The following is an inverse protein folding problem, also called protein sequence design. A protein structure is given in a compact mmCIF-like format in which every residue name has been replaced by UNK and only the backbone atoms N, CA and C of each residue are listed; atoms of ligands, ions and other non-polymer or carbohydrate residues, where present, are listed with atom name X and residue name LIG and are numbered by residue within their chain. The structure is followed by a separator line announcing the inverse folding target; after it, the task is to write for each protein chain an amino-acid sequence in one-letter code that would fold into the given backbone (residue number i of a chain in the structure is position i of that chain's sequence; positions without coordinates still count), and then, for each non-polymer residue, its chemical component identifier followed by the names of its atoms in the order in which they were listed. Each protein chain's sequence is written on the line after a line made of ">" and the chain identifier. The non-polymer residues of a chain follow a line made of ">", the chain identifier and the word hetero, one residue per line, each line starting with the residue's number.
data_IF_933304752958
#
_entry.id   IF_933304752958
#
_cell.length_a   1.000
_cell.length_b   1.000
_cell.length_c   1.000
_cell.angle_alpha   90.00
_cell.angle_beta   90.00
_cell.angle_gamma   90.00
#
_symmetry.space_group_name_H-M   'P 1'
#
loop_
_entity.id
_entity.type
_entity.pdbx_description
1 polymer ?
#
# COMPACT_ATOMS: atom_id res chain seq x y z
N UNK A 1 31.33 38.80 -75.03
CA UNK A 1 31.08 38.16 -76.31
C UNK A 1 30.08 36.99 -75.21
N UNK A 2 28.84 36.79 -74.58
CA UNK A 2 27.79 36.95 -74.96
C UNK A 2 27.60 34.78 -74.66
N UNK A 3 26.83 34.58 -73.61
CA UNK A 3 26.22 33.22 -73.23
C UNK A 3 25.24 33.22 -71.75
N UNK A 4 23.87 33.91 -72.21
CA UNK A 4 22.99 33.46 -71.03
C UNK A 4 22.65 31.83 -71.57
N UNK A 5 22.52 31.06 -70.51
CA UNK A 5 21.86 30.20 -70.02
C UNK A 5 20.71 30.43 -69.35
N UNK A 6 19.42 30.52 -69.30
CA UNK A 6 18.28 30.26 -68.42
C UNK A 6 17.99 28.72 -68.37
N UNK A 7 18.38 28.66 -67.02
CA UNK A 7 17.69 27.18 -66.37
C UNK A 7 16.97 27.76 -65.26
N UNK A 8 15.01 27.37 -66.12
CA UNK A 8 14.14 27.05 -65.52
C UNK A 8 14.28 25.86 -64.33
N UNK A 9 14.22 26.84 -63.45
CA UNK A 9 13.71 25.77 -62.04
C UNK A 9 11.95 25.94 -61.97
N UNK A 10 11.53 24.94 -62.01
CA UNK A 10 10.76 24.48 -61.34
C UNK A 10 10.24 24.73 -59.63
N UNK A 11 9.26 25.37 -59.44
CA UNK A 11 8.92 25.40 -57.55
C UNK A 11 8.47 24.30 -57.47
N UNK A 12 9.33 23.76 -56.70
CA UNK A 12 9.20 22.66 -55.54
C UNK A 12 7.61 22.77 -54.80
N UNK A 13 6.91 21.92 -54.89
CA UNK A 13 5.54 21.59 -54.30
C UNK A 13 5.55 21.43 -53.37
N UNK A 14 5.55 22.28 -51.94
CA UNK A 14 5.48 22.10 -50.80
C UNK A 14 4.16 21.76 -50.56
N UNK A 15 4.08 20.10 -50.31
CA UNK A 15 3.35 18.99 -49.75
C UNK A 15 3.20 19.70 -48.40
N UNK A 16 1.90 20.50 -48.29
CA UNK A 16 0.94 20.57 -47.03
C UNK A 16 0.78 19.05 -46.23
N UNK A 17 1.63 19.24 -45.44
CA UNK A 17 1.24 18.31 -44.31
C UNK A 17 0.02 18.67 -43.87
N UNK A 18 -1.07 18.29 -44.22
CA UNK A 18 -2.45 17.59 -43.44
C UNK A 18 -1.84 17.49 -41.77
N UNK A 19 -2.19 18.48 -41.00
CA UNK A 19 -2.16 18.24 -39.79
C UNK A 19 -3.61 18.07 -39.47
N UNK A 20 -3.65 16.63 -38.85
CA UNK A 20 -4.58 16.10 -38.37
C UNK A 20 -4.55 16.31 -36.77
N UNK A 21 -5.88 17.05 -36.74
CA UNK A 21 -5.71 17.31 -35.39
C UNK A 21 -4.99 16.24 -34.05
N UNK A 22 -4.10 17.20 -33.23
CA UNK A 22 -3.08 16.16 -32.36
C UNK A 22 -3.70 16.53 -30.99
N UNK A 23 -5.05 15.58 -31.26
CA UNK A 23 -5.81 15.13 -30.23
C UNK A 23 -5.28 14.45 -28.93
N UNK A 24 -4.47 14.17 -27.89
CA UNK A 24 -4.04 13.48 -27.89
C UNK A 24 -4.63 12.32 -27.08
N UNK A 25 -4.36 10.94 -27.71
CA UNK A 25 -5.15 9.68 -27.55
C UNK A 25 -5.42 9.25 -26.12
N UNK A 26 -6.55 9.14 -25.79
CA UNK A 26 -6.89 8.93 -24.20
C UNK A 26 -5.77 7.33 -24.00
N UNK A 27 -5.40 7.13 -23.05
CA UNK A 27 -4.42 5.95 -22.49
C UNK A 27 -5.74 4.72 -22.53
N UNK A 28 -5.25 3.34 -23.68
CA UNK A 28 -6.34 2.68 -23.41
C UNK A 28 -6.27 1.78 -22.17
N UNK A 29 -4.90 1.38 -21.62
CA UNK A 29 -5.05 0.98 -20.28
C UNK A 29 -4.61 1.81 -19.35
N UNK A 30 -5.73 1.68 -18.26
CA UNK A 30 -5.62 2.39 -17.16
C UNK A 30 -5.56 1.28 -15.87
N UNK A 31 -4.68 1.80 -14.72
CA UNK A 31 -3.98 0.84 -13.66
C UNK A 31 -5.80 1.13 -12.55
N UNK A 32 -6.10 0.28 -12.28
CA UNK A 32 -6.65 0.19 -10.78
C UNK A 32 -6.26 0.44 -9.68
N UNK A 33 -6.44 1.08 -8.66
CA UNK A 33 -5.51 1.27 -7.64
C UNK A 33 -6.31 1.08 -5.93
N UNK A 34 -5.93 -0.37 -5.18
CA UNK A 34 -6.51 -0.44 -4.19
C UNK A 34 -5.82 0.07 -3.10
N UNK A 35 -5.60 1.25 -2.02
CA UNK A 35 -5.31 2.13 -1.03
C UNK A 35 -5.99 1.81 0.41
N UNK A 36 -5.31 1.95 1.68
CA UNK A 36 -5.80 2.13 3.08
C UNK A 36 -5.88 3.34 3.10
N UNK A 37 -7.51 3.83 3.47
CA UNK A 37 -7.56 5.41 3.80
C UNK A 37 -7.54 5.74 5.21
N UNK A 38 -6.90 4.73 6.08
CA UNK A 38 -6.89 5.47 7.71
C UNK A 38 -5.66 5.07 8.01
N UNK A 39 -5.31 4.25 9.22
CA UNK A 39 -3.64 4.05 9.40
C UNK A 39 -3.47 2.40 9.45
N UNK A 40 -3.88 1.83 8.56
CA UNK A 40 -3.80 0.13 8.16
C UNK A 40 -4.47 -0.72 8.64
N UNK A 41 -4.59 -1.83 8.23
CA UNK A 41 -5.82 -2.89 8.52
C UNK A 41 -6.69 -2.66 8.73
N UNK A 42 -7.07 -1.86 7.50
CA UNK A 42 -8.12 -1.88 6.91
C UNK A 42 -8.74 -2.80 6.11
N UNK A 43 -8.38 -4.15 5.86
CA UNK A 43 -8.95 -5.58 5.34
C UNK A 43 -8.68 -5.15 3.72
N UNK A 44 -7.51 -4.23 3.14
CA UNK A 44 -7.40 -4.46 1.88
C UNK A 44 -7.21 -5.90 1.03
N UNK A 45 -6.39 -6.46 1.49
CA UNK A 45 -5.85 -8.10 1.11
C UNK A 45 -7.16 -8.35 0.52
N UNK A 46 -8.43 -8.42 1.09
CA UNK A 46 -9.94 -8.91 0.35
C UNK A 46 -10.34 -8.39 -0.31
N UNK A 47 -10.13 -7.23 -0.31
CA UNK A 47 -10.61 -6.23 -2.18
C UNK A 47 -9.52 -6.29 -3.14
N UNK A 48 -8.23 -6.47 -2.93
CA UNK A 48 -7.35 -6.86 -3.89
C UNK A 48 -7.46 -8.37 -4.52
N UNK A 49 -7.79 -9.85 -3.63
CA UNK A 49 -8.15 -10.68 -3.64
C UNK A 49 -9.42 -10.62 -4.56
N UNK A 50 -10.48 -10.08 -4.34
CA UNK A 50 -11.84 -9.91 -5.50
C UNK A 50 -11.45 -9.15 -6.63
N UNK A 51 -10.30 -8.53 -6.68
CA UNK A 51 -10.37 -7.42 -8.34
C UNK A 51 -8.89 -8.21 -8.89
N UNK A 52 -8.13 -9.26 -7.69
CA UNK A 52 -6.59 -10.02 -8.75
C UNK A 52 -8.14 -11.18 -9.88
N UNK A 53 -8.96 -11.46 -8.87
CA UNK A 53 -9.56 -12.88 -9.84
C UNK A 53 -9.49 -12.46 -11.52
N UNK A 54 -9.96 -11.03 -11.89
CA UNK A 54 -10.10 -10.68 -12.99
C UNK A 54 -8.77 -9.88 -13.14
N UNK A 55 -7.66 -9.68 -12.91
CA UNK A 55 -6.68 -9.28 -13.34
C UNK A 55 -5.78 -9.81 -14.06
N UNK A 56 -5.03 -9.33 -15.17
CA UNK A 56 -3.82 -10.06 -15.64
C UNK A 56 -2.12 -9.32 -15.32
N UNK A 57 -2.71 -8.49 -14.49
CA UNK A 57 -0.99 -7.91 -13.47
C UNK A 57 -1.39 -7.43 -12.18
N UNK A 58 -1.16 -7.81 -11.21
CA UNK A 58 -1.05 -7.27 -10.07
C UNK A 58 0.32 -7.18 -9.28
N UNK A 59 0.45 -5.53 -9.06
CA UNK A 59 1.77 -5.15 -8.95
C UNK A 59 1.43 -4.45 -7.40
N UNK A 60 2.50 -4.43 -6.68
CA UNK A 60 2.93 -3.84 -5.79
C UNK A 60 3.66 -2.73 -5.70
N UNK A 61 3.92 -1.37 -5.57
CA UNK A 61 4.46 0.05 -5.70
C UNK A 61 5.70 0.41 -4.88
N UNK A 62 5.36 0.11 -3.26
CA UNK A 62 6.10 0.88 -2.42
C UNK A 62 5.75 -0.62 -0.72
N UNK A 63 6.72 0.00 0.29
CA UNK A 63 6.37 -0.57 1.11
C UNK A 63 7.34 -1.96 1.02
N UNK A 64 7.38 -2.80 1.75
CA UNK A 64 8.26 -3.95 1.85
C UNK A 64 7.71 -4.93 2.86
N UNK A 65 8.42 -6.12 3.35
CA UNK A 65 7.60 -7.15 3.84
C UNK A 65 6.90 -6.33 5.59
N UNK A 66 6.82 -5.11 5.79
CA UNK A 66 6.62 -4.70 6.97
C UNK A 66 4.89 -4.51 6.69
N UNK A 67 4.60 -4.42 5.49
CA UNK A 67 2.97 -4.49 5.78
C UNK A 67 2.56 -6.53 5.34
N UNK A 68 1.63 -6.22 6.20
CA UNK A 68 1.58 -7.69 6.15
C UNK A 68 -0.15 -7.55 6.45
N UNK A 69 -0.85 -8.76 5.33
CA UNK A 69 -2.47 -9.52 5.32
C UNK A 69 -2.62 -10.63 5.13
N UNK A 70 -3.69 -10.76 5.85
CA UNK A 70 -4.55 -12.51 5.32
C UNK A 70 -5.54 -11.96 3.92
N UNK A 71 -5.40 -13.74 3.45
CA UNK A 71 -6.34 -13.78 2.51
C UNK A 71 -7.11 -15.01 2.70
N UNK A 72 -8.35 -15.52 2.90
CA UNK A 72 -9.03 -16.69 2.69
C UNK A 72 -9.36 -16.98 1.66
N UNK A 73 -8.87 -17.99 0.58
CA UNK A 73 -9.38 -18.96 -0.49
C UNK A 73 -9.74 -20.09 -0.24
N UNK A 74 -11.01 -21.26 -0.95
CA UNK A 74 -11.16 -22.44 0.07
C UNK A 74 -11.24 -22.86 1.20
N UNK A 75 -10.73 -21.72 2.35
CA UNK A 75 -11.02 -22.40 3.73
C UNK A 75 -9.90 -22.13 4.28
N UNK A 76 -8.77 -22.13 3.22
CA UNK A 76 -7.20 -22.15 3.51
C UNK A 76 -6.63 -20.26 3.49
N UNK A 77 -6.17 -20.57 4.74
CA UNK A 77 -5.53 -19.12 5.19
C UNK A 77 -4.07 -18.45 4.25
N UNK A 78 -3.90 -17.35 3.35
CA UNK A 78 -2.77 -17.15 2.74
C UNK A 78 -2.21 -15.79 3.74
N UNK A 79 -0.97 -15.98 4.34
CA UNK A 79 -0.31 -15.04 4.56
C UNK A 79 0.61 -14.08 3.65
N UNK A 80 0.34 -12.88 2.64
CA UNK A 80 1.21 -12.12 2.55
C UNK A 80 1.74 -11.08 3.38
N UNK A 81 3.50 -10.56 2.68
CA UNK A 81 4.17 -9.22 3.14
C UNK A 81 4.97 -8.77 2.19
N UNK A 82 5.34 -9.54 1.14
CA UNK A 82 5.85 -9.11 -0.02
C UNK A 82 5.16 -9.31 -1.58
N UNK A 83 4.87 -10.63 -1.13
CA UNK A 83 4.03 -10.62 -2.50
C UNK A 83 3.12 -10.26 -2.89
N UNK A 84 2.44 -9.59 -3.90
CA UNK A 84 1.17 -9.22 -4.99
C UNK A 84 0.13 -10.54 -3.97
N UNK A 85 -1.37 -9.95 -3.81
CA UNK A 85 -2.39 -11.39 -3.37
C UNK A 85 -2.78 -11.80 -4.45
N UNK A 86 -2.70 -11.30 -5.52
CA UNK A 86 -3.01 -11.33 -7.06
C UNK A 86 -1.60 -13.01 -7.48
N UNK A 87 -1.08 -13.38 -6.87
CA UNK A 87 -0.17 -14.54 -6.69
C UNK A 87 -1.37 -16.30 -6.60
N UNK A 88 -1.84 -15.56 -6.07
CA UNK A 88 -3.27 -17.16 -6.07
C UNK A 88 -3.96 -17.21 -7.04
N UNK A 89 -4.17 -16.29 -8.06
CA UNK A 89 -4.68 -16.16 -9.69
C UNK A 89 -3.88 -16.99 -10.35
N UNK A 90 -3.74 -17.84 -11.07
CA UNK A 90 -2.91 -18.33 -11.93
C UNK A 90 -2.85 -18.34 -13.23
N UNK A 91 -3.57 -16.89 -14.14
CA UNK A 91 -3.71 -15.84 -14.70
C UNK A 91 -2.75 -14.77 -14.52
N UNK A 92 -2.62 -14.53 -13.37
CA UNK A 92 -2.05 -13.00 -12.99
C UNK A 92 -0.48 -13.10 -13.21
N UNK A 93 -0.16 -11.97 -14.13
CA UNK A 93 1.57 -11.62 -13.56
C UNK A 93 1.42 -11.23 -12.00
N UNK A 94 2.48 -11.52 -11.07
CA UNK A 94 3.08 -10.72 -10.69
C UNK A 94 3.84 -9.72 -10.15
N UNK A 95 3.79 -8.77 -10.32
CA UNK A 95 5.00 -7.14 -10.28
C UNK A 95 5.28 -6.85 -9.03
N UNK A 96 6.76 -6.68 -8.72
CA UNK A 96 6.93 -6.41 -7.88
C UNK A 96 7.83 -4.75 -8.09
N UNK A 97 7.47 -3.72 -7.98
CA UNK A 97 7.49 -2.27 -8.47
C UNK A 97 9.07 -2.25 -7.75
N UNK A 98 9.49 -0.88 -8.71
CA UNK A 98 11.17 -0.18 -7.92
C UNK A 98 10.77 0.38 -6.78
N UNK A 99 9.97 0.87 -6.11
CA UNK A 99 9.35 1.59 -4.66
C UNK A 99 9.14 0.26 -3.67
N UNK A 100 9.68 -0.77 -3.80
CA UNK A 100 9.64 -2.09 -2.82
C UNK A 100 10.38 -2.41 -2.38
N UNK A 101 10.66 -2.26 -1.34
CA UNK A 101 11.85 -2.48 -0.55
C UNK A 101 12.16 -4.50 -0.37
N UNK A 102 12.85 -4.79 -0.67
CA UNK A 102 13.00 -6.40 -0.99
C UNK A 102 13.50 -7.55 -0.04
N UNK A 103 13.09 -8.15 1.48
CA UNK A 103 13.97 -8.90 1.77
C UNK A 103 14.11 -10.00 1.25
N UNK A 104 14.97 -10.49 0.61
CA UNK A 104 15.57 -11.69 -0.25
C UNK A 104 15.12 -12.92 0.29
N UNK A 105 15.68 -13.73 1.19
CA UNK A 105 15.42 -14.62 2.03
C UNK A 105 13.63 -14.78 2.56
N UNK A 106 13.30 -13.61 3.08
CA UNK A 106 11.76 -13.91 2.83
C UNK A 106 10.53 -13.48 2.05
N UNK A 107 11.09 -13.25 0.66
CA UNK A 107 10.71 -13.34 -0.48
C UNK A 107 10.23 -14.96 -0.70
N UNK A 108 11.36 -15.78 -0.79
CA UNK A 108 11.30 -17.12 -0.94
C UNK A 108 10.94 -17.88 -0.37
N UNK A 109 10.86 -17.56 1.27
CA UNK A 109 9.93 -18.10 2.66
C UNK A 109 8.62 -18.34 2.35
N UNK A 110 8.07 -17.02 1.78
CA UNK A 110 6.87 -16.66 1.84
C UNK A 110 6.10 -17.26 0.65
N UNK A 111 6.83 -17.39 -0.73
CA UNK A 111 6.73 -17.93 -2.16
C UNK A 111 6.33 -19.83 -1.76
N UNK A 112 7.45 -20.04 -1.03
CA UNK A 112 7.47 -21.64 -0.53
C UNK A 112 6.32 -21.50 0.44
N UNK A 113 5.77 -21.37 1.36
CA UNK A 113 5.17 -21.61 2.67
C UNK A 113 3.50 -21.00 1.96
N UNK A 114 3.24 -20.32 1.03
CA UNK A 114 2.14 -20.60 0.10
C UNK A 114 2.08 -21.65 -0.86
N UNK A 115 2.94 -21.89 -1.23
CA UNK A 115 3.17 -23.14 -2.14
C UNK A 115 2.38 -24.30 -1.14
N UNK A 116 3.36 -24.60 -0.51
CA UNK A 116 2.55 -25.55 0.16
C UNK A 116 1.41 -25.85 0.76
N UNK A 117 0.86 -24.15 0.99
CA UNK A 117 -0.77 -23.94 1.81
C UNK A 117 -1.43 -24.87 0.79
N UNK A 118 -1.07 -24.29 -0.66
CA UNK A 118 -2.62 -24.61 -1.81
C UNK A 118 -2.21 -25.62 -2.73
N UNK A 119 -1.35 -26.84 -2.22
CA UNK A 119 -1.60 -28.34 -2.21
C UNK A 119 -0.75 -28.39 -3.49
N UNK A 120 0.05 -27.53 -3.81
CA UNK A 120 1.54 -27.78 -5.04
C UNK A 120 0.59 -26.80 -6.16
N UNK A 121 -0.45 -26.30 -5.98
CA UNK A 121 -0.67 -25.27 -7.24
C UNK A 121 0.49 -24.18 -7.04
N UNK A 122 1.27 -24.53 -8.20
CA UNK A 122 2.20 -23.68 -8.93
C UNK A 122 1.88 -22.08 -8.69
N UNK A 123 2.52 -21.13 -7.92
CA UNK A 123 2.58 -19.59 -8.18
C UNK A 123 3.24 -19.33 -9.39
N UNK A 124 2.41 -18.15 -10.27
CA UNK A 124 3.01 -17.70 -11.35
C UNK A 124 3.82 -16.85 -10.94
N UNK A 125 4.95 -17.29 -11.72
CA UNK A 125 6.07 -16.25 -12.31
C UNK A 125 5.85 -14.68 -11.66
N UNK A 126 7.02 -14.88 -10.55
CA UNK A 126 7.14 -13.33 -9.78
C UNK A 126 8.06 -12.39 -11.02
N UNK A 127 7.63 -11.07 -11.30
CA UNK A 127 8.47 -10.13 -12.08
C UNK A 127 8.74 -9.06 -10.90
N UNK A 128 10.72 -9.47 -10.78
CA UNK A 128 11.14 -8.48 -9.88
C UNK A 128 12.00 -7.61 -10.60
N UNK A 129 11.16 -6.03 -10.44
CA UNK A 129 12.19 -4.95 -11.03
C UNK A 129 13.66 -4.78 -10.60
N UNK A 130 14.66 -4.38 -11.72
CA UNK A 130 15.98 -4.45 -11.66
C UNK A 130 16.65 -3.20 -10.27
N UNK A 131 15.72 -2.32 -10.01
CA UNK A 131 16.08 -1.17 -9.27
C UNK A 131 15.23 -1.07 -8.16
N UNK A 132 14.53 -2.19 -7.63
CA UNK A 132 14.53 -2.63 -6.51
C UNK A 132 14.93 -2.66 -5.36
N UNK A 133 15.79 -2.09 -4.46
CA UNK A 133 16.48 -1.88 -2.95
C UNK A 133 16.22 -2.96 -2.40
N UNK A 134 16.93 -4.11 -2.12
CA UNK A 134 16.94 -5.42 -0.97
C UNK A 134 17.24 -4.98 0.29
N UNK A 135 16.66 -5.10 1.21
CA UNK A 135 16.89 -5.36 2.75
C UNK A 135 18.68 -6.14 3.24
N UNK A 136 18.84 -6.16 3.82
CA UNK A 136 20.20 -6.64 4.52
C UNK A 136 19.82 -6.89 5.99
N UNK A 137 20.92 -7.90 6.74
CA UNK A 137 20.70 -8.50 7.58
C UNK A 137 20.78 -6.93 8.67
N UNK A 138 22.23 -6.31 7.89
CA UNK A 138 22.16 -4.99 8.98
C UNK A 138 21.56 -4.20 9.17
N UNK A 139 20.82 -3.75 7.59
CA UNK A 139 19.48 -3.00 7.94
C UNK A 139 18.18 -3.07 8.89
N UNK A 140 18.33 -4.89 9.34
CA UNK A 140 17.01 -4.96 10.39
C UNK A 140 18.00 -4.80 11.44
N UNK A 141 19.11 -4.82 11.83
CA UNK A 141 19.89 -4.86 13.16
C UNK A 141 20.04 -3.18 13.51
N UNK A 142 20.01 -2.36 12.37
CA UNK A 142 20.08 -0.91 12.41
C UNK A 142 18.60 -0.32 13.00
N UNK A 143 17.66 -0.93 12.10
CA UNK A 143 15.93 -0.46 12.19
C UNK A 143 15.59 -0.45 14.40
N UNK A 144 16.73 -2.26 14.56
CA UNK A 144 16.53 -2.25 15.94
C UNK A 144 17.00 -1.16 16.69
N UNK A 145 18.49 -0.94 16.58
CA UNK A 145 19.23 0.06 17.47
C UNK A 145 18.55 1.31 17.41
N UNK A 146 18.02 2.05 16.32
CA UNK A 146 17.62 3.24 16.45
C UNK A 146 16.45 3.30 17.14
N UNK A 147 14.81 2.35 17.06
CA UNK A 147 14.40 1.89 17.83
C UNK A 147 14.25 2.52 19.24
N UNK A 148 15.35 1.58 19.85
CA UNK A 148 16.39 1.56 21.21
C UNK A 148 16.73 2.72 21.31
N UNK A 149 17.45 3.57 20.86
CA UNK A 149 17.72 5.34 20.76
C UNK A 149 16.16 6.25 21.11
N UNK A 150 15.30 5.77 20.16
CA UNK A 150 14.33 7.14 20.77
C UNK A 150 13.58 6.43 21.53
N UNK A 151 13.88 5.11 22.18
CA UNK A 151 12.82 4.68 23.64
C UNK A 151 13.41 5.37 24.29
N UNK A 152 15.08 5.35 24.34
CA UNK A 152 15.75 5.80 25.60
C UNK A 152 15.73 7.47 25.25
N UNK A 153 15.75 8.39 24.30
CA UNK A 153 15.43 9.63 24.18
C UNK A 153 14.20 10.65 24.58
N UNK A 154 13.26 9.56 23.80
CA UNK A 154 11.57 10.13 23.95
C UNK A 154 11.09 9.35 24.47
N UNK A 155 11.53 8.12 25.32
CA UNK A 155 10.53 7.82 26.19
C UNK A 155 9.21 7.38 25.11
N UNK A 156 9.35 7.05 24.07
CA UNK A 156 8.33 6.70 22.73
C UNK A 156 8.86 5.25 22.07
N UNK A 157 7.88 4.41 21.37
CA UNK A 157 8.64 3.54 20.62
C UNK A 157 7.51 3.98 19.42
N UNK A 158 7.90 3.92 18.46
CA UNK A 158 7.62 3.87 17.17
C UNK A 158 6.88 2.91 16.36
N UNK A 159 7.53 1.59 16.97
CA UNK A 159 6.28 0.31 17.02
C UNK A 159 7.20 -0.65 15.48
N UNK A 160 8.46 -0.39 15.57
CA UNK A 160 9.33 -0.43 14.18
C UNK A 160 8.83 -2.21 13.95
N UNK A 161 8.77 -2.88 13.42
CA UNK A 161 8.98 -4.43 12.81
C UNK A 161 9.92 -4.65 13.40
N UNK A 162 11.37 -4.05 12.93
CA UNK A 162 12.46 -4.21 12.80
C UNK A 162 13.01 -5.25 11.89
N UNK A 163 11.83 -4.71 10.51
CA UNK A 163 12.20 -5.33 8.56
C UNK A 163 13.44 -4.61 8.34
N UNK A 164 13.87 -3.68 8.69
CA UNK A 164 15.09 -2.74 8.18
C UNK A 164 14.54 -1.93 7.01
N UNK A 165 13.38 -1.82 6.65
CA UNK A 165 12.47 -1.04 5.94
C UNK A 165 13.05 0.69 5.99
N UNK A 166 13.24 1.17 7.25
CA UNK A 166 13.48 2.65 7.18
C UNK A 166 15.03 2.53 6.87
N UNK A 167 16.25 2.01 6.98
CA UNK A 167 16.97 2.50 7.03
C UNK A 167 17.60 2.02 5.41
N UNK A 168 16.70 1.04 4.83
CA UNK A 168 17.15 0.33 3.09
C UNK A 168 16.51 1.69 1.90
N UNK A 169 15.44 2.89 2.71
CA UNK A 169 14.73 3.48 2.58
C UNK A 169 15.79 4.91 2.37
N UNK A 170 16.55 5.28 3.35
CA UNK A 170 17.51 5.92 4.03
C UNK A 170 18.75 5.93 3.13
N UNK A 171 19.19 4.34 2.85
CA UNK A 171 20.11 4.51 1.85
C UNK A 171 19.92 4.85 0.53
N UNK A 172 18.70 4.93 0.34
CA UNK A 172 17.99 4.65 -0.98
C UNK A 172 18.17 6.27 -1.34
N UNK A 173 17.56 7.00 -0.55
CA UNK A 173 17.59 8.52 -0.51
C UNK A 173 18.90 9.27 -0.30
N UNK A 174 19.70 8.51 0.24
CA UNK A 174 21.34 8.65 0.33
C UNK A 174 21.65 8.75 -0.55
N UNK A 175 22.05 7.60 -1.27
CA UNK A 175 22.28 7.55 -2.51
C UNK A 175 23.33 6.13 -2.57
N UNK A 176 23.39 6.02 -1.47
CA UNK A 176 24.59 5.27 -1.37
C UNK A 176 23.78 3.26 -1.25
N UNK A 177 22.68 3.40 -1.63
CA UNK A 177 21.84 2.21 -1.35
C UNK A 177 22.38 1.52 -2.40
N UNK A 178 21.94 -0.19 -2.50
CA UNK A 178 22.06 -1.08 -3.89
C UNK A 178 20.76 -1.61 -4.26
N UNK A 179 20.94 -2.08 -5.63
CA UNK A 179 19.66 -2.15 -6.01
C UNK A 179 19.95 -3.74 -6.33
N UNK A 180 18.68 -4.70 -6.74
CA UNK A 180 18.59 -6.02 -7.01
C UNK A 180 19.22 -6.23 -8.30
N UNK A 181 19.81 -5.00 -9.34
CA UNK A 181 20.15 -5.56 -10.69
C UNK A 181 22.24 -5.22 -10.27
N UNK A 182 21.98 -4.55 -9.30
CA UNK A 182 23.67 -5.05 -8.42
C UNK A 182 23.51 -6.31 -8.14
N UNK A 183 22.68 -7.02 -7.65
CA UNK A 183 23.01 -8.20 -7.24
C UNK A 183 23.41 -9.28 -8.49
N UNK A 184 21.98 -9.17 -9.20
CA UNK A 184 22.69 -10.28 -10.28
C UNK A 184 23.17 -9.90 -11.62
N UNK A 185 23.98 -8.46 -11.56
CA UNK A 185 24.79 -8.45 -12.48
C UNK A 185 26.31 -9.10 -12.44
N UNK A 186 27.71 -7.90 -12.12
CA UNK A 186 28.97 -8.67 -11.62
C UNK A 186 28.84 -8.64 -10.31
N UNK A 187 28.97 -9.81 -9.52
CA UNK A 187 29.09 -9.95 -8.28
C UNK A 187 29.76 -9.38 -7.32
N UNK A 188 31.51 -9.47 -8.05
CA UNK A 188 32.15 -8.77 -7.58
C UNK A 188 32.26 -7.38 -7.66
N UNK A 189 31.97 -6.48 -8.28
CA UNK A 189 31.17 -5.24 -8.15
C UNK A 189 30.00 -5.00 -7.20
N UNK A 190 29.71 -6.01 -7.47
CA UNK A 190 28.32 -5.93 -5.89
C UNK A 190 29.09 -6.07 -4.54
N UNK A 191 29.40 -7.14 -4.21
CA UNK A 191 30.66 -7.45 -3.24
C UNK A 191 31.43 -6.00 -2.27
N UNK A 192 31.99 -4.99 -3.39
CA UNK A 192 32.39 -4.07 -3.19
C UNK A 192 31.73 -2.92 -2.65
N UNK A 193 30.16 -2.70 -3.35
CA UNK A 193 29.28 -1.86 -3.22
C UNK A 193 28.65 -2.24 -1.60
N UNK A 194 28.58 -3.24 -1.32
CA UNK A 194 27.97 -4.01 -0.28
C UNK A 194 29.33 -3.49 0.77
N UNK A 195 29.83 -3.98 0.83
CA UNK A 195 31.25 -3.87 2.03
C UNK A 195 31.08 -2.29 2.55
N UNK A 196 31.35 -1.42 1.39
CA UNK A 196 31.47 -0.05 1.68
C UNK A 196 29.89 0.43 2.14
N UNK A 197 28.73 -0.04 2.13
CA UNK A 197 27.49 0.12 2.77
C UNK A 197 27.29 -0.19 3.94
N UNK A 198 27.99 -1.80 4.46
CA UNK A 198 28.26 -2.00 5.37
C UNK A 198 29.20 -1.29 7.11
N UNK A 199 30.17 -0.80 5.93
CA UNK A 199 31.35 -0.36 6.79
C UNK A 199 30.42 0.94 7.30
N UNK A 200 29.97 1.38 6.38
CA UNK A 200 28.84 2.82 6.73
C UNK A 200 28.15 2.87 7.70
N UNK A 201 27.64 1.72 7.98
CA UNK A 201 26.61 1.34 9.16
C UNK A 201 27.18 1.06 10.28
N UNK A 202 28.13 0.49 10.44
CA UNK A 202 29.46 0.24 11.34
C UNK A 202 30.54 1.45 11.87
N UNK A 203 30.14 2.12 10.80
CA UNK A 203 30.96 3.31 11.37
C UNK A 203 29.98 4.53 12.43
N UNK A 204 28.48 4.50 11.94
CA UNK A 204 27.08 4.90 12.58
C UNK A 204 26.70 4.30 13.58
N UNK A 205 27.19 3.39 13.51
CA UNK A 205 26.61 2.25 14.73
C UNK A 205 27.52 1.45 15.31
N UNK A 206 28.24 1.76 16.46
CA UNK A 206 29.50 0.95 17.10
C UNK A 206 28.95 -0.03 18.13
N UNK A 207 28.09 -0.25 17.98
CA UNK A 207 27.21 -1.44 18.66
C UNK A 207 26.39 -2.51 17.52
N UNK A 208 26.58 -2.54 15.95
CA UNK A 208 26.08 -3.34 14.92
C UNK A 208 27.34 -4.23 15.12
N UNK A 209 26.50 -5.45 14.86
CA UNK A 209 27.45 -6.68 14.59
C UNK A 209 26.84 -7.18 13.07
N UNK A 210 28.01 -7.48 12.41
CA UNK A 210 27.34 -7.63 10.69
C UNK A 210 28.61 -8.80 10.64
N UNK A 211 27.89 -9.74 10.51
CA UNK A 211 29.21 -10.92 9.46
C UNK A 211 28.88 -11.01 7.83
N UNK A 212 29.87 -9.96 6.89
CA UNK A 212 29.65 -9.62 5.94
C UNK A 212 29.79 -10.87 5.44
N UNK A 213 30.99 -11.28 5.04
CA UNK A 213 31.25 -12.64 4.63
C UNK A 213 30.19 -13.96 4.48
N UNK A 214 29.56 -14.21 5.30
CA UNK A 214 28.43 -15.16 5.71
C UNK A 214 27.14 -14.52 4.95
N UNK A 215 26.93 -13.20 4.57
CA UNK A 215 25.97 -12.82 4.12
C UNK A 215 26.39 -12.74 2.91
N UNK A 216 27.38 -12.16 2.28
CA UNK A 216 27.63 -12.43 0.51
C UNK A 216 27.51 -13.73 0.41
N UNK A 217 28.11 -14.89 1.28
CA UNK A 217 28.07 -16.59 0.95
C UNK A 217 26.21 -16.27 0.15
N UNK A 218 25.71 -15.96 1.37
CA UNK A 218 24.19 -15.92 1.20
C UNK A 218 23.32 -15.55 0.03
N UNK A 219 23.97 -14.01 -0.15
CA UNK A 219 23.50 -13.37 -1.22
C UNK A 219 23.85 -14.06 -2.69
N UNK A 220 24.81 -14.61 -2.85
CA UNK A 220 25.72 -15.10 -3.84
C UNK A 220 24.25 -16.25 -4.46
N UNK A 221 24.32 -17.07 -3.43
CA UNK A 221 23.36 -18.27 -3.56
C UNK A 221 21.87 -17.78 -4.46
N UNK A 222 21.29 -16.54 -3.54
CA UNK A 222 20.01 -15.62 -3.95
C UNK A 222 20.39 -15.28 -5.16
N UNK A 223 21.30 -14.29 -5.83
CA UNK A 223 21.57 -14.05 -7.12
C UNK A 223 21.10 -15.24 -8.04
N UNK A 224 21.39 -16.28 -7.86
CA UNK A 224 20.97 -17.28 -9.16
C UNK A 224 19.91 -17.45 -9.17
N UNK A 225 18.90 -17.51 -8.01
CA UNK A 225 17.70 -17.99 -7.81
C UNK A 225 16.72 -16.54 -8.52
N UNK A 226 16.78 -15.25 -7.92
CA UNK A 226 16.71 -13.97 -8.51
C UNK A 226 16.42 -13.71 -9.55
N UNK A 227 17.85 -14.73 -10.47
CA UNK A 227 18.08 -14.05 -11.90
C UNK A 227 16.97 -13.89 -12.93
N UNK A 228 16.25 -15.37 -13.42
CA UNK A 228 14.96 -15.32 -13.82
C UNK A 228 13.99 -14.80 -13.74
N UNK A 229 14.06 -13.75 -12.46
CA UNK A 229 12.85 -13.57 -11.97
C UNK A 229 12.50 -11.80 -12.22
N UNK A 230 14.15 -11.64 -12.30
CA UNK A 230 14.33 -9.64 -12.57
C UNK A 230 14.49 -9.70 -14.43
N UNK A 231 13.36 -8.54 -14.30
CA UNK A 231 13.41 -8.03 -15.55
C UNK A 231 13.12 -6.64 -15.57
N UNK A 232 13.16 -5.80 -16.81
CA UNK A 232 13.22 -4.40 -16.71
C UNK A 232 11.97 -3.51 -16.34
N UNK A 233 11.42 -2.83 -15.23
CA UNK A 233 10.34 -2.63 -14.65
C UNK A 233 9.64 -1.69 -15.49
N UNK A 234 10.59 -0.65 -16.00
CA UNK A 234 10.08 0.24 -16.72
C UNK A 234 9.67 -0.10 -18.06
N UNK A 235 10.40 -0.84 -19.03
CA UNK A 235 10.03 -1.27 -20.17
C UNK A 235 8.42 -2.16 -20.11
N UNK A 236 8.55 -3.12 -18.87
CA UNK A 236 7.50 -4.12 -18.86
C UNK A 236 6.51 -3.44 -18.62
N UNK A 237 6.45 -2.37 -17.44
CA UNK A 237 4.95 -1.76 -17.50
C UNK A 237 4.73 -0.79 -18.38
N UNK A 238 5.23 -0.04 -19.32
CA UNK A 238 5.36 0.44 -20.74
C UNK A 238 4.46 -0.18 -21.45
N UNK A 239 5.03 -1.33 -21.96
CA UNK A 239 4.80 -2.16 -22.41
C UNK A 239 2.85 -2.99 -22.01
N UNK A 240 2.81 -3.17 -20.92
CA UNK A 240 1.90 -3.33 -20.69
C UNK A 240 0.70 -2.31 -20.07
N UNK A 241 1.33 -0.98 -20.45
CA UNK A 241 -0.01 -0.07 -20.24
C UNK A 241 -0.11 0.88 -21.76
N UNK A 242 0.65 0.64 -22.86
CA UNK A 242 0.65 0.45 -24.56
C UNK A 242 -0.07 -0.47 -25.29
N UNK A 243 0.60 -1.83 -25.03
CA UNK A 243 0.20 -2.83 -25.74
C UNK A 243 -1.39 -3.06 -25.64
N UNK A 244 -1.83 -4.70 -25.61
CA UNK A 244 -3.39 -5.20 -25.97
C UNK A 244 -3.22 -5.08 -24.65
N UNK A 245 -5.54 -4.89 -24.66
CA UNK A 245 -5.95 -4.64 -23.45
C UNK A 245 -5.73 -5.08 -22.43
N UNK A 246 -5.41 -5.12 -21.02
CA UNK A 246 -4.87 -5.67 -20.06
C UNK A 246 -6.00 -4.93 -18.68
N UNK A 247 -6.07 -5.85 -17.85
CA UNK A 247 -6.82 -5.31 -16.60
C UNK A 247 -5.41 -5.20 -15.29
N UNK A 248 -4.53 -4.43 -15.27
CA UNK A 248 -3.63 -4.08 -14.61
C UNK A 248 -4.23 -3.64 -13.15
N UNK A 249 -3.99 -4.63 -11.83
CA UNK A 249 -4.06 -4.28 -10.09
C UNK A 249 -3.14 -3.84 -9.59
N UNK A 250 -3.17 -2.59 -9.12
CA UNK A 250 -1.97 -1.98 -8.07
C UNK A 250 -2.48 -1.93 -6.77
N UNK A 251 -1.95 -2.88 -5.92
CA UNK A 251 -2.20 -3.12 -4.10
C UNK A 251 -0.95 -1.86 -3.51
N UNK A 252 -1.52 -1.03 -2.64
CA UNK A 252 -0.76 -0.55 -2.29
C UNK A 252 -0.17 -1.33 -0.56
N UNK A 253 0.71 -1.01 -0.22
CA UNK A 253 0.85 -1.13 1.22
C UNK A 253 0.60 -0.31 2.42
N UNK A 254 0.49 -0.58 3.58
CA UNK A 254 0.13 0.42 4.58
C UNK A 254 -1.02 1.07 4.05
N UNK A 255 -1.08 2.57 4.19
CA UNK A 255 -2.41 3.35 4.57
C UNK A 255 -2.03 5.00 4.21
N UNK A 256 -2.91 5.56 3.72
CA UNK A 256 -2.66 6.89 3.69
C UNK A 256 -2.52 7.77 4.83
N UNK A 257 -2.59 7.84 6.16
CA UNK A 257 -2.08 8.28 7.25
C UNK A 257 -0.95 7.72 7.88
N UNK A 258 -0.25 6.43 7.09
CA UNK A 258 1.20 6.37 7.28
C UNK A 258 2.01 6.56 6.39
N UNK A 259 1.73 7.42 4.96
CA UNK A 259 2.19 7.98 4.41
C UNK A 259 3.91 8.66 4.91
N UNK A 260 5.10 8.99 4.64
CA UNK A 260 6.10 9.21 4.58
C UNK A 260 6.01 10.71 4.89
N UNK A 261 5.17 11.68 3.64
CA UNK A 261 4.82 12.85 3.52
C UNK A 261 3.68 13.63 3.82
N UNK A 262 2.37 12.90 3.55
CA UNK A 262 1.40 12.94 3.88
C UNK A 262 0.78 12.44 5.31
N UNK A 263 1.07 11.74 5.92
CA UNK A 263 0.73 11.19 7.00
C UNK A 263 0.94 11.62 8.30
N UNK A 264 1.02 10.73 9.70
CA UNK A 264 0.74 11.75 10.80
C UNK A 264 2.39 11.31 11.40
N UNK A 265 3.31 12.18 10.29
CA UNK A 265 4.62 12.11 10.74
C UNK A 265 4.77 12.78 12.61
N UNK A 266 5.87 11.81 13.14
CA UNK A 266 6.96 11.42 12.69
C UNK A 266 6.51 9.85 12.84
N UNK A 267 5.11 9.35 13.09
CA UNK A 267 4.37 7.80 13.62
C UNK A 267 3.73 7.27 12.27
N UNK A 268 4.80 7.06 11.19
CA UNK A 268 4.29 6.92 9.82
C UNK A 268 5.20 5.55 9.67
N UNK A 269 5.08 4.99 8.24
CA UNK A 269 6.10 4.76 7.68
C UNK A 269 7.13 4.86 6.71
N UNK A 270 8.37 4.12 5.96
CA UNK A 270 9.39 5.41 5.18
C UNK A 270 9.12 5.43 3.57
N UNK A 271 7.61 4.90 3.52
CA UNK A 271 7.04 5.06 1.81
C UNK A 271 6.17 5.94 1.70
N UNK A 272 5.68 6.02 0.35
CA UNK A 272 4.42 6.44 0.12
C UNK A 272 3.43 5.65 0.01
N UNK A 273 2.28 5.93 0.82
CA UNK A 273 1.08 5.30 0.57
C UNK A 273 0.10 5.86 0.03
N UNK A 274 0.13 6.94 -0.43
CA UNK A 274 -0.59 7.54 -0.91
C UNK A 274 -1.01 6.93 -2.90
N UNK A 275 -1.80 7.81 -4.00
CA UNK A 275 -1.55 7.34 -5.11
C UNK A 275 -0.27 7.59 -6.11
N UNK A 276 0.55 9.03 -5.14
CA UNK A 276 1.08 9.29 -5.69
C UNK A 276 2.64 8.00 -5.41
N UNK A 277 2.57 7.37 -4.70
CA UNK A 277 3.35 6.29 -4.61
C UNK A 277 3.41 5.34 -5.72
N UNK A 278 2.49 4.97 -6.23
CA UNK A 278 2.28 4.11 -7.54
C UNK A 278 3.03 4.63 -8.44
N UNK A 279 3.10 5.79 -9.09
CA UNK A 279 3.78 6.53 -10.07
C UNK A 279 5.05 6.58 -9.89
N UNK A 280 5.88 6.89 -9.03
CA UNK A 280 7.00 6.69 -8.03
C UNK A 280 7.47 5.27 -7.98
N UNK A 281 6.94 4.52 -7.69
CA UNK A 281 6.94 2.70 -7.00
C UNK A 281 7.12 2.04 -8.76
N UNK A 282 6.27 2.29 -9.58
CA UNK A 282 6.22 1.65 -10.89
C UNK A 282 6.36 2.06 -11.98
N UNK A 283 6.90 3.83 -11.73
CA UNK A 283 7.28 4.15 -13.10
C UNK A 283 6.20 4.40 -14.21
N UNK A 284 4.86 4.66 -12.96
CA UNK A 284 3.67 4.46 -14.13
C UNK A 284 3.47 6.30 -14.30
N UNK A 285 3.04 6.43 -15.59
CA UNK A 285 2.82 8.14 -16.05
C UNK A 285 1.36 8.27 -14.74
N UNK A 286 1.09 9.55 -14.51
CA UNK A 286 -0.41 10.04 -14.08
C UNK A 286 -1.04 9.60 -14.72
N UNK A 287 -1.30 10.02 -16.34
CA UNK A 287 -2.66 9.51 -17.18
C UNK A 287 -2.92 8.33 -17.28
N UNK A 288 -1.90 7.63 -16.45
CA UNK A 288 -2.68 6.15 -16.90
C UNK A 288 -2.90 5.66 -15.51
N UNK A 289 -3.34 6.50 -14.46
CA UNK A 289 -4.17 5.93 -12.97
C UNK A 289 -5.33 6.17 -13.30
N UNK A 290 -6.23 5.12 -13.47
CA UNK A 290 -7.50 4.60 -14.06
C UNK A 290 -8.49 5.36 -12.26
N UNK A 291 -9.16 3.94 -11.72
CA UNK A 291 -10.28 3.85 -10.37
C UNK A 291 -9.02 3.83 -9.36
N UNK A 292 -9.44 4.32 -8.24
CA UNK A 292 -8.58 4.57 -6.67
C UNK A 292 -9.49 4.51 -5.95
N UNK A 293 -9.41 3.17 -5.48
CA UNK A 293 -10.41 2.89 -4.52
C UNK A 293 -10.17 2.62 -3.02
N UNK A 294 -10.64 3.10 -2.18
CA UNK A 294 -10.15 3.37 -0.43
C UNK A 294 -10.96 2.62 -0.05
N UNK A 295 -10.10 1.61 1.03
CA UNK A 295 -10.45 0.99 2.11
C UNK A 295 -10.54 1.43 3.37
N UNK A 296 -11.88 1.40 3.67
CA UNK A 296 -12.16 1.66 4.62
C UNK A 296 -12.72 0.66 5.72
N UNK A 297 -12.30 0.76 7.15
CA UNK A 297 -12.79 -0.24 8.12
C UNK A 297 -13.90 0.70 8.99
N UNK A 298 -15.16 -0.13 9.07
CA UNK A 298 -16.13 0.80 9.40
C UNK A 298 -16.30 1.58 10.85
N UNK A 299 -14.84 1.20 11.89
CA UNK A 299 -14.45 2.07 12.99
C UNK A 299 -12.80 2.16 12.47
N UNK A 300 -12.43 3.36 13.67
CA UNK A 300 -11.04 2.92 13.37
C UNK A 300 -9.89 2.65 14.02
N UNK A 301 -8.64 1.81 13.48
CA UNK A 301 -8.15 1.33 14.19
C UNK A 301 -6.33 1.83 14.13
N UNK A 302 -6.00 2.14 15.09
CA UNK A 302 -4.27 2.50 14.90
C UNK A 302 -3.17 1.61 15.82
N UNK A 303 -2.21 1.13 15.18
CA UNK A 303 -0.98 0.59 16.03
C UNK A 303 0.12 1.53 16.44
N UNK A 304 0.60 1.11 18.07
CA UNK A 304 0.88 2.00 18.11
C UNK A 304 1.02 3.15 19.10
N UNK A 305 1.72 4.42 19.07
CA UNK A 305 1.93 5.67 19.79
C UNK A 305 1.35 6.70 18.72
N UNK A 306 0.69 7.78 19.27
CA UNK A 306 0.57 8.99 18.50
C UNK A 306 -0.86 9.47 18.42
N UNK A 307 -1.35 10.66 18.19
CA UNK A 307 -2.25 11.10 18.05
C UNK A 307 -3.74 10.12 17.35
N UNK A 308 -5.03 9.88 18.73
CA UNK A 308 -6.09 9.32 18.12
C UNK A 308 -7.62 9.90 18.41
N UNK A 309 -7.21 10.70 17.68
CA UNK A 309 -8.66 11.75 18.23
C UNK A 309 -10.18 10.58 18.64
N UNK A 310 -10.55 9.56 17.59
CA UNK A 310 -11.91 8.98 18.05
C UNK A 310 -11.44 7.71 18.81
N UNK A 311 -10.04 7.43 19.51
CA UNK A 311 -9.87 6.42 20.36
C UNK A 311 -11.12 6.31 21.44
N UNK A 312 -11.41 4.73 21.83
CA UNK A 312 -12.04 4.75 22.68
C UNK A 312 -11.42 3.36 23.69
N UNK A 313 -11.04 4.29 24.72
CA UNK A 313 -9.92 3.41 26.10
C UNK A 313 -11.24 2.88 27.11
N UNK A 314 -11.91 1.97 26.47
CA UNK A 314 -13.58 1.55 26.94
C UNK A 314 -13.81 1.01 26.58
N UNK A 315 -15.10 0.13 27.48
CA UNK A 315 -16.09 -1.34 27.10
C UNK A 315 -16.34 -1.12 25.56
N UNK A 316 -16.04 0.05 24.80
CA UNK A 316 -16.53 -0.29 23.21
C UNK A 316 -15.23 -0.22 22.26
N UNK A 317 -14.24 0.34 22.98
CA UNK A 317 -12.76 -0.11 22.46
C UNK A 317 -12.48 -1.80 22.49
N UNK A 318 -13.07 -2.02 23.58
CA UNK A 318 -12.34 -3.37 24.05
C UNK A 318 -13.21 -4.75 23.13
N UNK A 319 -14.57 -3.98 22.99
CA UNK A 319 -15.43 -4.96 22.34
C UNK A 319 -15.13 -4.82 20.56
N UNK A 320 -14.53 -3.78 20.22
CA UNK A 320 -13.95 -3.53 19.13
C UNK A 320 -13.10 -4.27 18.51
N UNK A 321 -12.14 -3.98 19.69
CA UNK A 321 -11.06 -5.16 19.74
C UNK A 321 -11.46 -6.44 19.22
N UNK A 322 -12.14 -7.02 20.69
CA UNK A 322 -12.12 -8.60 20.65
C UNK A 322 -12.50 -9.37 19.29
N UNK A 323 -13.65 -8.71 19.02
CA UNK A 323 -15.01 -8.80 18.33
C UNK A 323 -14.49 -8.76 16.65
N UNK A 324 -13.30 -7.49 16.66
CA UNK A 324 -12.93 -7.23 15.04
C UNK A 324 -11.39 -7.90 15.34
N UNK A 325 -10.94 -8.69 15.87
CA UNK A 325 -9.81 -9.46 16.30
C UNK A 325 -8.94 -8.71 16.05
N UNK A 326 -8.47 -7.62 16.67
CA UNK A 326 -7.51 -6.18 16.22
C UNK A 326 -6.14 -6.78 17.29
N UNK A 327 -5.23 -7.55 16.32
CA UNK A 327 -3.88 -7.85 16.79
C UNK A 327 -3.13 -7.73 15.44
N UNK A 328 -2.08 -6.93 15.92
CA UNK A 328 -1.17 -7.25 14.47
C UNK A 328 -0.35 -8.83 14.19
N UNK A 329 -0.44 -8.90 12.84
CA UNK A 329 -0.29 -10.31 12.24
C UNK A 329 0.87 -10.22 12.33
N UNK A 330 1.81 -9.81 12.29
CA UNK A 330 3.56 -10.01 12.75
C UNK A 330 4.06 -9.42 13.76
N UNK A 331 3.50 -8.69 14.96
CA UNK A 331 3.91 -8.44 16.09
C UNK A 331 2.94 -9.31 17.34
N UNK A 332 1.56 -9.79 16.92
CA UNK A 332 0.73 -10.10 17.85
C UNK A 332 0.22 -8.95 19.30
N UNK A 333 0.60 -7.55 18.71
CA UNK A 333 0.34 -6.41 19.54
C UNK A 333 -1.05 -6.12 19.41
N UNK A 334 -1.86 -5.78 20.54
CA UNK A 334 -3.16 -4.93 20.90
C UNK A 334 -3.08 -3.76 19.64
N UNK A 335 -4.40 -3.54 19.00
CA UNK A 335 -4.37 -2.37 17.96
C UNK A 335 -5.48 -1.53 19.11
N UNK A 336 -5.01 -0.04 18.99
CA UNK A 336 -5.95 0.65 19.36
C UNK A 336 -7.09 0.60 18.74
N UNK A 337 -8.20 0.94 19.30
CA UNK A 337 -9.80 0.90 18.82
C UNK A 337 -10.40 2.48 18.72
N UNK A 338 -11.29 2.94 18.07
CA UNK A 338 -12.22 3.94 18.38
C UNK A 338 -13.64 4.19 16.98
N UNK A 339 -14.07 4.73 17.47
CA UNK A 339 -15.14 5.12 16.32
C UNK A 339 -14.65 5.85 14.80
N UNK A 340 -15.80 5.60 13.97
CA UNK A 340 -15.22 5.70 12.73
C UNK A 340 -15.19 7.22 12.42
N UNK A 341 -13.81 7.99 11.78
CA UNK A 341 -13.51 9.13 11.94
C UNK A 341 -12.96 9.78 10.53
N UNK A 342 -13.97 10.03 9.97
CA UNK A 342 -14.72 10.70 8.87
C UNK A 342 -13.88 12.58 8.12
N UNK A 343 -13.20 12.88 8.75
CA UNK A 343 -12.47 13.85 9.07
C UNK A 343 -11.15 13.27 8.34
N UNK A 344 -10.33 12.37 9.19
CA UNK A 344 -9.60 11.59 8.60
C UNK A 344 -9.82 10.79 7.15
N UNK A 345 -10.88 10.48 6.93
CA UNK A 345 -10.97 9.70 5.56
C UNK A 345 -11.31 10.53 4.96
N UNK A 346 -11.48 11.75 4.90
CA UNK A 346 -11.94 12.49 4.11
C UNK A 346 -10.75 13.41 3.43
N UNK A 347 -9.81 13.40 4.51
CA UNK A 347 -8.22 14.23 4.38
C UNK A 347 -7.40 12.63 3.39
N UNK A 348 -7.67 11.87 3.68
CA UNK A 348 -7.39 10.40 3.06
C UNK A 348 -7.63 10.87 1.38
N UNK A 349 -8.97 10.95 0.68
CA UNK A 349 -9.58 11.40 -0.14
C UNK A 349 -9.34 12.31 -1.27
N UNK A 350 -8.87 13.86 -0.10
CA UNK A 350 -8.69 14.70 -0.66
C UNK A 350 -6.68 14.10 -1.65
N UNK A 351 -6.46 13.87 -0.92
CA UNK A 351 -5.17 13.23 -1.50
C UNK A 351 -5.21 11.84 -2.47
N UNK A 352 -6.01 11.39 -2.64
CA UNK A 352 -5.62 10.12 -3.18
C UNK A 352 -7.12 10.20 -4.19
N UNK A 353 -8.07 10.99 -4.29
CA UNK A 353 -8.86 11.09 -5.36
C UNK A 353 -9.93 9.79 -5.42
N UNK A 354 -10.39 9.32 -4.33
CA UNK A 354 -11.14 8.00 -4.55
C UNK A 354 -11.81 8.45 -4.91
N UNK A 355 -12.57 7.18 -6.25
CA UNK A 355 -13.32 6.63 -6.98
C UNK A 355 -14.74 6.53 -6.55
N UNK A 356 -14.21 5.40 -5.44
CA UNK A 356 -14.93 4.70 -4.46
C UNK A 356 -14.50 3.94 -3.00
N UNK A 357 -15.45 3.41 -2.42
CA UNK A 357 -14.72 2.92 -1.24
C UNK A 357 -15.08 2.02 -0.77
N UNK A 358 -14.49 0.56 -0.43
CA UNK A 358 -15.05 -0.52 -0.24
C UNK A 358 -14.67 -0.54 1.51
N UNK A 359 -16.05 -0.60 2.44
CA UNK A 359 -16.43 -0.50 3.56
C UNK A 359 -16.02 -1.84 4.17
N UNK A 360 -15.15 -2.10 5.03
CA UNK A 360 -15.04 -3.52 5.55
C UNK A 360 -14.98 -3.56 6.83
N UNK A 361 -15.58 -4.60 7.00
CA UNK A 361 -16.26 -4.91 8.86
C UNK A 361 -17.34 -4.68 9.43
N UNK A 362 -18.40 -4.05 8.73
CA UNK A 362 -19.64 -3.98 9.01
C UNK A 362 -19.90 -4.53 10.43
N UNK A 363 -20.11 -6.15 9.92
CA UNK A 363 -20.42 -7.21 10.93
C UNK A 363 -19.60 -6.70 12.13
N UNK A 364 -18.60 -6.13 12.32
CA UNK A 364 -18.04 -5.80 13.63
C UNK A 364 -18.88 -4.68 14.90
N UNK A 365 -20.06 -4.58 14.09
CA UNK A 365 -20.67 -3.13 14.82
C UNK A 365 -21.90 -3.56 15.14
N UNK A 366 -22.55 -4.98 14.69
CA UNK A 366 -23.77 -5.76 14.77
C UNK A 366 -23.82 -5.72 16.09
N UNK A 367 -23.80 -5.46 17.38
CA UNK A 367 -24.17 -5.45 18.70
C UNK A 367 -24.38 -3.86 19.07
N UNK A 368 -24.40 -2.99 18.41
CA UNK A 368 -24.27 -1.99 19.42
C UNK A 368 -25.66 -1.20 18.88
N UNK A 369 -26.60 -1.10 19.85
CA UNK A 369 -27.78 0.24 20.21
C UNK A 369 -27.47 1.35 19.39
N UNK A 370 -25.98 2.26 19.42
CA UNK A 370 -25.56 3.58 19.24
C UNK A 370 -24.36 3.38 18.50
N UNK A 371 -23.81 4.45 17.87
CA UNK A 371 -22.85 4.04 16.52
C UNK A 371 -22.47 5.95 16.47
N UNK A 372 -21.12 6.33 16.85
CA UNK A 372 -20.76 7.34 16.68
C UNK A 372 -19.79 7.31 15.98
N UNK A 373 -20.30 8.67 15.15
CA UNK A 373 -18.94 9.06 13.57
C UNK A 373 -18.57 10.50 14.29
N UNK A 374 -17.13 10.52 14.13
CA UNK A 374 -16.54 11.32 14.17
C UNK A 374 -16.58 12.91 12.62
N UNK A 375 -17.41 13.67 13.00
CA UNK A 375 -17.59 14.34 11.64
C UNK A 375 -16.80 15.63 11.26
N UNK A 376 -16.54 16.67 12.97
CA UNK A 376 -15.41 17.77 12.93
C UNK A 376 -14.56 17.56 13.94
N UNK A 377 -13.45 18.58 13.94
CA UNK A 377 -12.45 18.83 14.78
C UNK A 377 -12.56 20.26 15.37
N UNK A 378 -12.19 20.29 16.77
CA UNK A 378 -12.27 21.51 17.53
C UNK A 378 -11.00 21.68 17.98
N UNK A 379 -10.36 22.91 17.82
CA UNK A 379 -9.45 22.97 19.07
C UNK A 379 -9.60 24.45 19.79
N UNK A 380 -9.62 24.67 20.95
CA UNK A 380 -10.25 25.47 21.86
C UNK A 380 -11.28 25.86 21.64
N UNK A 381 -12.91 25.16 21.11
CA UNK A 381 -13.99 25.96 21.01
C UNK A 381 -13.49 26.56 19.40
N UNK A 382 -12.78 25.75 18.60
CA UNK A 382 -12.82 26.55 17.55
C UNK A 382 -12.62 25.58 16.42
N UNK A 383 -13.75 25.14 15.27
CA UNK A 383 -13.75 24.44 13.96
C UNK A 383 -12.27 24.63 13.25
N UNK A 384 -12.06 23.49 13.06
CA UNK A 384 -10.74 23.10 12.07
C UNK A 384 -11.47 22.73 10.45
N UNK A 385 -11.06 23.31 9.94
CA UNK A 385 -11.59 23.36 8.36
C UNK A 385 -11.04 21.64 7.55
N UNK A 386 -10.35 21.19 8.28
CA UNK A 386 -9.76 19.97 7.93
C UNK A 386 -8.56 19.40 9.00
N UNK A 387 -8.07 18.03 8.75
CA UNK A 387 -7.04 17.63 9.28
C UNK A 387 -6.10 18.36 9.66
N UNK A 388 -5.50 18.10 10.95
CA UNK A 388 -4.81 19.19 11.11
C UNK A 388 -3.02 18.89 10.51
N UNK A 389 -1.82 19.27 10.16
CA UNK A 389 -1.06 18.85 9.63
C UNK A 389 -0.06 18.66 10.94
N UNK A 390 0.21 19.36 11.91
CA UNK A 390 0.73 19.42 13.22
C UNK A 390 0.28 18.11 14.05
N UNK A 391 1.01 17.39 14.64
CA UNK A 391 0.53 16.44 15.55
C UNK A 391 0.24 16.60 16.78
N UNK A 392 0.98 18.09 17.37
CA UNK A 392 0.60 18.94 18.63
C UNK A 392 -1.32 19.52 18.72
N UNK A 393 -1.12 20.01 17.66
CA UNK A 393 -2.43 20.12 17.29
C UNK A 393 -3.66 18.94 17.23
N UNK A 394 -3.29 17.77 16.47
CA UNK A 394 -4.04 16.89 16.37
C UNK A 394 -3.97 16.13 17.80
N UNK A 395 -3.16 16.06 18.42
CA UNK A 395 -3.61 15.52 20.29
C UNK A 395 -4.26 16.44 20.87
N UNK A 396 -4.39 17.80 20.44
CA UNK A 396 -5.27 19.03 20.92
C UNK A 396 -6.61 18.71 20.70
N UNK A 397 -7.14 18.01 19.83
CA UNK A 397 -8.07 18.09 18.84
C UNK A 397 -9.68 17.35 19.91
N UNK A 398 -10.62 17.95 20.51
CA UNK A 398 -11.86 17.45 20.38
C UNK A 398 -12.92 17.12 19.39
N UNK A 399 -13.07 15.88 19.39
CA UNK A 399 -14.25 15.51 18.03
C UNK A 399 -15.98 16.01 17.99
N UNK A 400 -16.07 16.56 17.38
CA UNK A 400 -17.85 16.31 17.24
C UNK A 400 -18.61 15.29 16.94
N UNK A 401 -19.13 14.05 17.53
CA UNK A 401 -19.81 12.99 17.26
C UNK A 401 -21.27 13.49 16.33
N UNK A 402 -21.66 12.69 15.24
CA UNK A 402 -23.35 12.20 14.59
C UNK A 402 -23.02 11.07 15.30
N UNK A 403 -24.13 11.16 16.09
CA UNK A 403 -24.81 9.73 16.76
C UNK A 403 -25.49 9.26 15.74
N UNK A 404 -25.54 7.71 15.74
CA UNK A 404 -26.84 7.06 14.38
C UNK A 404 -27.29 5.84 15.25
N UNK A 405 -28.12 5.42 15.04
CA UNK A 405 -28.84 3.82 16.13
C UNK A 405 -28.05 2.83 15.35
N UNK A 406 -27.68 1.94 15.80
CA UNK A 406 -27.06 0.75 15.83
C UNK A 406 -28.15 -0.14 14.81
N UNK A 407 -27.87 -1.56 14.44
CA UNK A 407 -29.00 -2.14 14.31
C UNK A 407 -29.02 -3.37 14.81
N UNK A 408 -27.93 -3.67 16.18
CA UNK A 408 -28.71 -4.95 17.22
C UNK A 408 -28.61 -6.10 16.65
N UNK A 409 -28.32 -6.74 15.25
CA UNK A 409 -28.31 -8.08 14.34
C UNK A 409 -27.44 -8.23 13.64
N UNK A 410 -27.42 -9.11 13.48
CA UNK A 410 -26.23 -9.60 12.47
C UNK A 410 -26.39 -9.47 11.11
N UNK A 411 -25.60 -8.81 10.79
CA UNK A 411 -25.28 -8.77 9.04
C UNK A 411 -24.66 -9.69 8.08
N UNK A 412 -23.80 -10.62 8.81
CA UNK A 412 -22.94 -11.69 8.24
C UNK A 412 -23.41 -12.37 7.09
N UNK A 413 -24.72 -13.15 7.12
CA UNK A 413 -25.78 -13.62 6.32
C UNK A 413 -26.08 -12.71 5.22
N UNK A 414 -25.81 -11.49 5.13
CA UNK A 414 -26.49 -10.91 4.32
C UNK A 414 -25.25 -10.72 2.86
N UNK A 415 -26.17 -10.42 1.62
CA UNK A 415 -25.00 -10.68 0.64
C UNK A 415 -25.45 -9.70 -0.27
N UNK A 416 -26.65 -9.01 -0.43
CA UNK A 416 -27.51 -7.78 -1.24
C UNK A 416 -27.20 -6.50 -0.11
N UNK A 417 -26.70 -5.40 -0.97
CA UNK A 417 -27.47 -4.06 -0.01
C UNK A 417 -29.03 -4.20 0.85
N UNK A 418 -30.03 -4.75 0.31
CA UNK A 418 -31.40 -4.47 0.97
C UNK A 418 -31.47 -5.39 2.06
N UNK A 419 -30.32 -6.70 2.07
CA UNK A 419 -30.31 -7.90 3.20
C UNK A 419 -30.16 -6.91 4.36
N UNK A 420 -29.17 -5.85 4.57
CA UNK A 420 -29.26 -5.19 5.57
C UNK A 420 -30.19 -4.68 6.16
N UNK A 421 -30.08 -4.51 7.37
CA UNK A 421 -31.00 -3.55 8.12
C UNK A 421 -30.82 -2.21 8.01
N UNK A 422 -31.94 -1.20 7.95
CA UNK A 422 -32.23 0.15 7.42
C UNK A 422 -31.30 0.75 8.13
N UNK A 423 -30.82 0.48 9.85
CA UNK A 423 -30.20 1.58 10.55
C UNK A 423 -28.56 0.92 9.52
N UNK A 424 -27.93 -0.26 9.27
CA UNK A 424 -26.98 -0.48 8.79
C UNK A 424 -26.88 0.08 7.02
N UNK A 425 -27.73 0.41 6.21
CA UNK A 425 -28.12 0.78 5.44
C UNK A 425 -27.82 2.52 5.16
N UNK A 426 -28.40 2.93 6.47
CA UNK A 426 -28.53 4.12 6.85
C UNK A 426 -26.96 4.87 7.34
N UNK A 427 -26.23 4.10 7.62
CA UNK A 427 -25.04 4.12 8.47
C UNK A 427 -23.90 4.32 7.20
N UNK A 428 -24.37 3.57 6.32
CA UNK A 428 -23.08 3.26 4.34
C UNK A 428 -24.16 4.93 4.18
N UNK A 429 -25.28 5.34 3.67
CA UNK A 429 -25.63 6.03 3.04
C UNK A 429 -24.77 7.67 3.65
N UNK A 430 -25.02 7.74 5.28
CA UNK A 430 -24.14 8.92 5.94
C UNK A 430 -22.74 9.19 5.64
N UNK A 431 -22.04 7.72 5.35
CA UNK A 431 -20.72 7.80 4.89
C UNK A 431 -20.48 8.32 3.58
N UNK A 432 -21.38 7.73 2.51
CA UNK A 432 -21.39 8.38 1.35
C UNK A 432 -21.62 9.69 1.72
N UNK A 433 -22.62 10.19 2.16
CA UNK A 433 -22.76 11.47 2.01
C UNK A 433 -22.00 12.47 2.37
N UNK A 434 -21.18 12.16 3.18
CA UNK A 434 -20.07 13.31 3.90
C UNK A 434 -19.01 13.19 2.95
N UNK A 435 -18.62 11.79 2.54
CA UNK A 435 -17.66 11.96 1.83
C UNK A 435 -17.58 12.56 0.53
N UNK A 436 -18.61 12.29 -0.01
CA UNK A 436 -19.43 12.47 -1.67
C UNK A 436 -18.30 11.61 -2.54
N UNK A 437 -18.26 10.46 -2.14
CA UNK A 437 -17.36 9.49 -2.44
C UNK A 437 -18.41 8.05 -2.16
N UNK A 438 -18.65 7.11 -3.46
CA UNK A 438 -19.65 6.38 -3.44
C UNK A 438 -19.26 4.90 -2.86
N UNK A 439 -20.01 4.20 -2.09
CA UNK A 439 -19.08 3.15 -1.07
C UNK A 439 -19.90 1.65 -2.75
N UNK A 440 -18.90 1.32 -2.80
CA UNK A 440 -18.64 0.37 -3.98
C UNK A 440 -19.06 -0.98 -3.20
N UNK A 441 -18.14 -1.73 -2.58
CA UNK A 441 -18.08 -2.77 -1.49
C UNK A 441 -18.69 -2.64 -0.01
N UNK A 442 -19.03 -3.90 0.70
CA UNK A 442 -19.56 -3.68 2.26
C UNK A 442 -19.26 -4.90 2.56
N UNK A 443 -17.75 -4.99 3.30
CA UNK A 443 -17.75 -6.09 4.25
C UNK A 443 -18.01 -6.54 5.36
N UNK A 444 -19.21 -7.80 5.09
CA UNK A 444 -19.65 -8.11 6.41
C UNK A 444 -19.79 -9.98 7.18
N UNK A 445 -18.19 -9.58 6.82
CA UNK A 445 -17.66 -10.92 7.56
C UNK A 445 -15.93 -11.34 6.70
N UNK A 446 -14.97 -12.83 7.38
CA UNK A 446 -14.08 -12.64 6.57
C UNK A 446 -13.90 -13.39 5.50
N UNK A 447 -14.73 -13.88 5.06
CA UNK A 447 -14.47 -14.98 3.38
C UNK A 447 -15.14 -13.86 1.97
N UNK A 448 -14.48 -14.21 1.16
CA UNK A 448 -14.91 -13.44 -0.12
C UNK A 448 -15.96 -13.23 -0.71
N UNK A 449 -17.54 -14.01 -0.66
CA UNK A 449 -18.27 -14.09 -0.54
C UNK A 449 -19.01 -13.37 0.33
N UNK A 450 -18.51 -12.83 1.69
CA UNK A 450 -18.97 -11.51 2.30
C UNK A 450 -18.67 -10.02 2.20
N UNK A 451 -18.54 -10.43 0.99
CA UNK A 451 -18.07 -8.51 0.01
C UNK A 451 -19.37 -8.61 -0.31
N UNK A 452 -20.21 -7.75 -0.44
CA UNK A 452 -21.83 -7.20 -0.64
C UNK A 452 -21.16 -6.13 -1.86
N UNK A 453 -21.59 -6.41 -3.45
CA UNK A 453 -20.81 -5.33 -4.39
C UNK A 453 -22.45 -4.64 -4.10
N UNK A 454 -22.95 -3.21 -4.20
CA UNK A 454 -23.84 -1.97 -4.45
C UNK A 454 -23.76 -1.97 -5.83
N UNK A 455 -22.90 -1.69 -6.74
CA UNK A 455 -22.86 -1.27 -8.20
C UNK A 455 -21.50 -1.76 -8.87
#
# INVERSE_FOLDING_TARGET
>A
LTGQGHENGEPAVKRARESSPRIPKEPQNKVTVVLGAQWGDEGKGKVVDLLAMDADIVCRCQGGNNAGHTVVVDSVEYDFHLLPSGVLNKKAVSFIGNGVVIHIPGLFDEAEKNLKKGKGKKCHPIDCPLYSPPVFNFHQAVDGIQEQQRQQQEGKNLGTTKKGIGPAYSSKAARNGLRICDLVSNFKVFENKFRMLADHFLTMYSNLNIDIDSELEQLKKYADRLRPLVTDGVYFMHQALTGPSKKILVEGANAALLDIDFGTYPFVTSSNCTVGGVCTGLGVPPSYIGRVYGVVKAYTTRVGVGAFPTEQDNDIGEMLQSRGKEFGVTTGRRRRCGWLDLILVRYAHMVNGFSAIALTKLDILDTLPEIKVGVAYNIDGKPLPSFPANMDDLTRVSVDYKVLPGWCCSTEEARRFEDLPSQAQNYIQFIEDFLQVPVKWVGVGKSRESMIKLF
#
